data_IF_128494524171
#
_entry.id   IF_128494524171
#
_cell.length_a   1.000
_cell.length_b   1.000
_cell.length_c   1.000
_cell.angle_alpha   90.00
_cell.angle_beta   90.00
_cell.angle_gamma   90.00
#
_symmetry.space_group_name_H-M   'P 1'
#
loop_
_entity.id
_entity.type
_entity.pdbx_description
1 polymer ?
#
# COMPACT_ATOMS: atom_id res chain seq x y z
N UNK A 1 44.12 8.52 16.53
CA UNK A 1 44.37 9.24 15.93
C UNK A 1 43.27 9.47 14.66
N UNK A 2 42.66 10.91 15.32
CA UNK A 2 41.20 10.81 14.35
C UNK A 2 41.71 11.35 13.13
N UNK A 3 41.59 11.13 11.68
CA UNK A 3 42.30 11.45 10.97
C UNK A 3 40.73 12.22 9.80
N UNK A 4 41.26 13.22 9.57
CA UNK A 4 39.88 14.35 8.61
C UNK A 4 40.30 14.58 7.83
N UNK A 5 39.24 15.22 6.97
CA UNK A 5 39.27 15.40 5.61
C UNK A 5 38.77 16.18 4.99
N UNK A 6 39.27 17.78 4.44
CA UNK A 6 39.04 19.21 4.35
C UNK A 6 38.31 19.04 2.85
N UNK A 7 37.08 19.46 3.11
CA UNK A 7 36.38 19.95 1.51
C UNK A 7 37.05 21.07 1.23
N UNK A 8 36.96 20.62 -0.32
CA UNK A 8 37.84 21.46 -1.22
C UNK A 8 37.51 22.57 -1.69
N UNK A 9 35.88 22.97 -1.83
CA UNK A 9 35.46 24.18 -2.03
C UNK A 9 35.34 25.04 -0.69
N UNK A 10 34.85 24.51 0.63
CA UNK A 10 34.27 25.47 1.76
C UNK A 10 35.57 24.74 3.08
N UNK A 11 36.46 24.28 2.53
CA UNK A 11 37.20 24.20 3.87
C UNK A 11 36.80 23.32 5.32
N UNK A 12 35.29 22.98 5.17
CA UNK A 12 35.06 22.19 6.08
C UNK A 12 35.69 21.02 6.67
N UNK A 13 35.85 20.72 8.25
CA UNK A 13 36.69 19.08 8.51
C UNK A 13 35.60 18.08 8.09
N UNK A 14 35.55 17.08 7.38
CA UNK A 14 34.87 16.26 6.99
C UNK A 14 35.85 14.78 8.04
N UNK A 15 34.70 13.77 8.24
CA UNK A 15 35.22 12.46 8.54
C UNK A 15 35.89 11.88 6.81
N UNK A 16 36.50 10.68 7.65
CA UNK A 16 36.94 9.80 6.09
C UNK A 16 35.78 8.96 6.06
N UNK A 17 35.87 8.99 4.40
CA UNK A 17 34.78 8.22 3.58
C UNK A 17 33.17 9.05 3.40
N UNK A 18 33.35 10.17 3.76
CA UNK A 18 32.03 11.22 3.37
C UNK A 18 32.16 11.34 2.09
N UNK A 19 30.82 11.02 1.33
CA UNK A 19 31.06 11.46 -0.19
C UNK A 19 30.74 12.65 -0.58
N UNK A 20 30.19 13.41 0.07
CA UNK A 20 29.94 14.76 0.23
C UNK A 20 30.05 15.52 1.35
N UNK A 21 29.92 17.14 1.01
CA UNK A 21 30.27 17.58 2.56
C UNK A 21 28.59 18.20 2.91
N UNK A 22 28.66 18.05 4.15
CA UNK A 22 27.60 18.47 5.00
C UNK A 22 27.20 19.61 5.12
N UNK A 23 28.20 20.80 4.69
CA UNK A 23 28.10 21.96 4.69
C UNK A 23 28.25 22.55 3.59
N UNK A 24 28.23 22.03 2.35
CA UNK A 24 28.22 22.86 0.81
C UNK A 24 28.17 22.18 0.39
N UNK A 25 27.38 20.82 0.18
CA UNK A 25 26.70 19.64 -0.65
C UNK A 25 27.64 19.29 -1.74
N UNK A 26 29.24 19.69 -1.48
CA UNK A 26 29.92 19.58 -3.02
C UNK A 26 30.03 17.81 -2.94
N UNK A 27 30.60 17.11 -4.05
CA UNK A 27 30.54 15.63 -3.95
C UNK A 27 32.14 15.79 -3.39
N UNK A 28 33.14 14.93 -3.12
CA UNK A 28 33.96 14.57 -2.47
C UNK A 28 34.85 13.67 -4.03
N UNK A 29 35.99 13.81 -4.16
CA UNK A 29 36.78 12.81 -4.83
C UNK A 29 37.03 11.75 -4.03
N UNK A 30 37.22 10.45 -3.93
CA UNK A 30 37.51 9.17 -3.34
C UNK A 30 39.09 8.75 -3.06
N UNK A 31 39.78 9.80 -4.19
CA UNK A 31 41.19 9.47 -4.29
C UNK A 31 42.27 10.36 -3.89
N UNK A 32 42.17 11.00 -2.54
CA UNK A 32 43.28 11.57 -1.85
C UNK A 32 43.71 11.17 -0.72
N UNK A 33 44.77 9.75 -1.49
CA UNK A 33 45.97 9.26 -0.56
C UNK A 33 46.05 9.99 0.50
N UNK A 34 46.57 9.68 1.63
CA UNK A 34 46.90 10.48 3.08
C UNK A 34 48.67 10.67 2.49
N UNK A 35 48.71 11.80 2.46
CA UNK A 35 50.21 11.98 2.72
C UNK A 35 50.76 12.17 4.62
N UNK A 36 51.63 10.87 4.77
CA UNK A 36 52.29 10.99 6.05
C UNK A 36 53.26 12.24 6.15
N UNK A 37 52.65 12.75 7.61
CA UNK A 37 53.70 14.04 8.24
C UNK A 37 54.26 13.34 9.66
N UNK A 38 55.57 13.06 9.66
CA UNK A 38 55.69 12.50 11.10
C UNK A 38 55.81 13.57 12.35
N UNK A 39 55.47 12.86 13.46
CA UNK A 39 55.37 13.02 14.70
C UNK A 39 57.05 13.78 15.31
N UNK A 40 56.58 14.73 15.80
CA UNK A 40 57.28 15.07 16.74
C UNK A 40 56.99 16.58 17.39
N UNK A 41 57.18 16.66 18.38
CA UNK A 41 57.35 17.59 19.56
C UNK A 41 56.42 19.02 19.71
N UNK A 42 56.26 19.12 20.67
CA UNK A 42 56.61 19.00 22.10
C UNK A 42 54.92 19.23 22.73
N UNK A 43 54.87 19.21 23.88
CA UNK A 43 54.45 19.22 25.09
C UNK A 43 53.88 20.34 25.97
N UNK A 44 53.08 20.18 26.97
CA UNK A 44 52.84 20.84 28.02
C UNK A 44 52.60 22.29 28.17
N UNK A 45 50.77 22.03 28.62
CA UNK A 45 50.68 22.87 29.56
C UNK A 45 49.01 22.52 30.13
N UNK A 46 48.60 22.13 31.28
CA UNK A 46 48.01 21.24 32.07
C UNK A 46 47.12 23.18 31.91
N UNK A 47 45.94 23.14 32.33
CA UNK A 47 45.08 22.58 33.50
C UNK A 47 43.38 23.36 33.07
N UNK A 48 42.74 22.64 34.22
CA UNK A 48 41.20 22.95 34.91
C UNK A 48 40.52 24.48 33.93
N UNK A 49 39.28 24.27 33.41
CA UNK A 49 38.21 24.92 34.63
C UNK A 49 37.22 24.27 33.06
N UNK A 50 35.99 23.80 33.69
CA UNK A 50 34.62 23.39 33.28
C UNK A 50 34.07 24.47 33.85
N UNK A 51 32.85 25.03 33.10
CA UNK A 51 32.04 25.99 33.62
C UNK A 51 30.73 25.51 33.95
N UNK A 52 30.27 25.12 34.92
CA UNK A 52 29.22 24.73 35.26
C UNK A 52 27.59 24.85 34.39
N UNK A 53 27.09 24.28 33.97
CA UNK A 53 25.46 24.99 33.26
C UNK A 53 24.50 24.56 34.60
N UNK A 54 24.39 26.04 34.87
CA UNK A 54 23.58 25.99 35.96
C UNK A 54 23.77 27.86 35.68
N UNK A 55 22.91 28.17 34.97
CA UNK A 55 22.05 29.92 34.46
C UNK A 55 21.75 29.95 33.06
N UNK A 56 20.47 29.12 33.14
CA UNK A 56 19.64 29.43 32.29
C UNK A 56 18.31 30.45 32.79
N UNK A 57 18.21 31.60 32.91
CA UNK A 57 17.01 32.54 33.67
C UNK A 57 15.92 31.79 32.61
N UNK A 58 15.02 31.11 33.44
CA UNK A 58 14.01 31.40 32.84
C UNK A 58 12.74 31.27 33.97
N UNK A 59 12.74 32.67 34.41
CA UNK A 59 12.06 33.44 35.47
C UNK A 59 11.07 34.70 34.56
N UNK A 60 9.69 34.72 35.34
CA UNK A 60 8.81 36.06 34.49
C UNK A 60 8.19 35.81 33.12
N UNK A 61 7.71 35.41 33.26
CA UNK A 61 6.01 35.38 32.47
C UNK A 61 5.04 35.77 33.26
N UNK A 62 4.24 37.27 33.09
CA UNK A 62 3.37 37.44 34.09
C UNK A 62 1.87 36.62 33.79
N UNK A 63 1.20 36.05 35.36
CA UNK A 63 -0.12 35.23 35.59
C UNK A 63 -0.94 36.49 35.12
N UNK A 64 -1.62 36.16 34.22
CA UNK A 64 -3.48 37.49 33.77
C UNK A 64 -4.26 36.80 34.64
N UNK A 65 -4.65 37.58 35.66
CA UNK A 65 -5.63 37.55 36.33
C UNK A 65 -7.17 37.54 35.65
N UNK A 66 -8.12 36.86 35.94
CA UNK A 66 -9.67 36.83 35.07
C UNK A 66 -10.48 38.04 35.68
N UNK A 67 -10.51 38.85 33.97
CA UNK A 67 -11.58 40.41 34.40
C UNK A 67 -12.72 39.83 34.49
N UNK A 68 -13.75 40.28 35.32
CA UNK A 68 -15.19 39.56 35.47
C UNK A 68 -15.54 41.16 35.02
N UNK A 69 -16.64 41.05 34.38
CA UNK A 69 -18.24 41.70 34.02
C UNK A 69 -18.14 42.65 33.03
N UNK A 70 -18.27 42.22 32.14
CA UNK A 70 -19.67 43.38 31.44
C UNK A 70 -20.94 42.65 30.57
N UNK A 71 -22.03 43.20 30.53
CA UNK A 71 -23.02 42.29 30.50
C UNK A 71 -23.59 42.93 29.12
N UNK A 72 -24.36 41.74 28.41
CA UNK A 72 -25.71 41.81 27.59
C UNK A 72 -25.27 42.89 25.99
N UNK A 73 -26.39 42.23 25.02
CA UNK A 73 -27.85 41.26 25.34
C UNK A 73 -27.63 40.31 23.73
N UNK A 74 -28.54 39.48 24.15
CA UNK A 74 -29.35 39.27 23.65
C UNK A 74 -30.16 39.45 21.74
N UNK A 75 -29.66 38.04 21.02
CA UNK A 75 -30.46 37.76 20.03
C UNK A 75 -30.25 36.81 19.72
N UNK A 76 -31.35 35.65 19.76
CA UNK A 76 -32.08 34.69 19.04
C UNK A 76 -30.97 33.52 18.17
N UNK A 77 -31.18 32.19 18.56
CA UNK A 77 -31.92 31.52 17.74
C UNK A 77 -31.65 31.07 16.30
N UNK A 78 -31.26 30.32 16.01
CA UNK A 78 -31.35 28.76 15.49
C UNK A 78 -30.34 27.95 15.05
N UNK A 79 -29.92 27.06 15.78
CA UNK A 79 -28.83 25.94 15.65
C UNK A 79 -29.51 24.50 15.97
N UNK A 80 -30.67 23.95 14.78
CA UNK A 80 -31.05 22.37 14.64
C UNK A 80 -29.56 21.68 14.40
N UNK A 81 -29.45 21.09 15.35
CA UNK A 81 -28.27 19.93 15.45
C UNK A 81 -28.76 18.86 14.84
N UNK A 82 -29.01 18.92 13.80
CA UNK A 82 -29.01 17.33 12.51
C UNK A 82 -28.24 16.01 12.59
N UNK A 83 -28.30 15.64 14.09
CA UNK A 83 -28.34 14.23 13.87
C UNK A 83 -28.43 13.48 12.82
N UNK A 84 -27.80 13.35 11.96
CA UNK A 84 -27.88 12.17 10.55
C UNK A 84 -27.62 11.20 11.41
N UNK A 85 -28.75 10.12 11.50
CA UNK A 85 -28.73 8.67 11.85
C UNK A 85 -29.01 8.39 11.03
N UNK A 86 -27.94 7.20 10.72
CA UNK A 86 -28.20 6.77 8.64
C UNK A 86 -28.48 5.01 9.08
N UNK A 87 -29.70 4.95 10.03
CA UNK A 87 -30.10 3.80 10.58
C UNK A 87 -31.78 3.62 10.18
N UNK A 88 -31.87 4.31 9.07
CA UNK A 88 -33.38 3.94 8.69
C UNK A 88 -33.52 3.69 7.01
N UNK A 89 -33.21 2.54 6.23
CA UNK A 89 -34.47 2.19 5.48
C UNK A 89 -33.57 0.80 4.76
N UNK A 90 -34.43 -0.53 5.27
CA UNK A 90 -34.28 -1.66 5.11
C UNK A 90 -35.61 -1.91 5.00
N UNK A 91 -36.30 -2.19 3.39
CA UNK A 91 -37.32 -2.70 3.00
C UNK A 91 -38.06 -4.20 3.58
N UNK A 92 -39.00 -3.58 4.40
CA UNK A 92 -39.58 -4.82 5.30
C UNK A 92 -40.04 -6.31 4.48
N UNK A 93 -38.94 -7.22 5.31
CA UNK A 93 -39.76 -8.78 5.00
C UNK A 93 -41.28 -8.86 5.43
N UNK A 94 -42.04 -9.67 5.13
CA UNK A 94 -43.54 -10.39 5.70
C UNK A 94 -43.31 -10.85 6.42
N UNK A 95 -44.06 -10.78 8.33
CA UNK A 95 -43.84 -11.25 9.13
C UNK A 95 -44.85 -12.40 8.78
N UNK A 96 -44.79 -13.96 8.41
CA UNK A 96 -45.83 -14.47 9.55
C UNK A 96 -45.10 -16.09 8.67
N UNK A 97 -44.65 -17.13 9.90
CA UNK A 97 -44.72 -18.47 9.52
C UNK A 97 -44.76 -18.94 10.93
N UNK A 98 -45.61 -19.28 12.06
CA UNK A 98 -45.35 -20.01 13.29
C UNK A 98 -44.92 -21.23 12.79
N UNK A 99 -44.08 -21.07 13.71
CA UNK A 99 -43.47 -23.21 13.51
C UNK A 99 -43.37 -23.16 15.01
N UNK A 100 -44.27 -25.08 15.38
CA UNK A 100 -44.24 -25.10 16.41
C UNK A 100 -43.19 -25.60 17.48
N UNK A 101 -43.62 -25.35 19.00
CA UNK A 101 -42.18 -25.83 19.82
C UNK A 101 -42.57 -27.58 20.18
N UNK A 102 -41.42 -27.97 20.18
CA UNK A 102 -41.30 -29.59 20.36
C UNK A 102 -40.44 -29.41 21.73
N UNK A 103 -41.39 -29.64 22.45
CA UNK A 103 -40.57 -29.90 23.94
C UNK A 103 -39.83 -31.83 23.62
N UNK A 104 -38.91 -31.76 24.38
CA UNK A 104 -37.96 -33.28 24.29
C UNK A 104 -37.16 -33.17 25.31
N UNK A 105 -37.76 -33.81 26.34
CA UNK A 105 -36.81 -34.66 27.83
C UNK A 105 -35.00 -34.39 27.99
N UNK A 106 -34.68 -34.03 28.87
CA UNK A 106 -33.47 -34.18 29.79
C UNK A 106 -32.75 -35.81 30.00
N UNK A 107 -31.70 -36.13 29.47
CA UNK A 107 -30.88 -36.69 30.24
C UNK A 107 -29.85 -37.09 30.10
N UNK A 108 -28.54 -37.34 31.28
CA UNK A 108 -27.35 -36.96 31.37
C UNK A 108 -26.66 -38.14 31.25
N UNK A 109 -25.29 -38.09 30.44
CA UNK A 109 -24.44 -39.68 30.71
C UNK A 109 -23.32 -38.93 31.38
N UNK A 110 -23.14 -39.49 32.64
CA UNK A 110 -22.06 -39.52 33.23
C UNK A 110 -20.86 -40.23 32.94
N UNK A 111 -19.71 -39.93 32.89
CA UNK A 111 -18.34 -40.39 33.14
C UNK A 111 -17.65 -42.03 32.20
N UNK A 112 -16.61 -41.86 32.50
CA UNK A 112 -15.28 -41.70 32.91
C UNK A 112 -14.22 -41.65 32.26
N UNK A 113 -12.91 -41.05 32.60
CA UNK A 113 -11.66 -41.00 32.19
C UNK A 113 -11.22 -42.19 31.93
N UNK A 114 -9.70 -42.09 31.44
CA UNK A 114 -8.92 -43.05 32.23
C UNK A 114 -7.66 -42.01 32.43
N UNK A 115 -6.79 -42.47 33.56
CA UNK A 115 -5.72 -41.90 33.36
C UNK A 115 -4.65 -42.79 32.48
N UNK A 116 -3.38 -41.92 32.20
CA UNK A 116 -2.58 -42.66 31.71
C UNK A 116 -1.28 -42.02 31.90
N UNK A 117 -0.22 -42.83 32.55
CA UNK A 117 0.95 -42.85 33.39
C UNK A 117 2.28 -42.13 32.33
N UNK A 118 3.11 -41.50 33.11
CA UNK A 118 4.00 -40.87 32.48
C UNK A 118 5.27 -42.13 32.28
N UNK A 119 5.65 -42.13 30.94
CA UNK A 119 7.06 -42.65 31.00
C UNK A 119 8.00 -42.03 30.55
N UNK A 120 8.84 -41.71 30.95
CA UNK A 120 10.49 -40.75 30.66
C UNK A 120 11.11 -42.28 30.11
N UNK A 121 11.58 -41.94 28.86
CA UNK A 121 13.21 -42.48 28.21
C UNK A 121 13.59 -42.01 26.84
N UNK A 122 15.04 -42.08 26.75
CA UNK A 122 15.48 -41.66 25.71
C UNK A 122 15.62 -41.14 24.66
N UNK A 123 16.60 -40.18 24.93
CA UNK A 123 17.58 -39.62 23.83
C UNK A 123 18.31 -41.06 23.17
N UNK A 124 19.02 -40.92 22.05
CA UNK A 124 20.16 -40.86 21.62
C UNK A 124 19.94 -40.32 19.90
N UNK A 125 20.53 -39.48 19.24
CA UNK A 125 22.43 -39.85 18.86
C UNK A 125 22.60 -38.71 18.02
N UNK A 126 23.64 -38.18 18.43
CA UNK A 126 24.95 -37.42 17.22
C UNK A 126 24.31 -37.88 15.90
N UNK A 127 23.98 -37.40 14.79
CA UNK A 127 24.39 -37.44 13.65
C UNK A 127 26.35 -36.83 13.84
N UNK A 128 26.51 -37.94 13.09
CA UNK A 128 28.13 -38.28 12.74
C UNK A 128 28.38 -37.92 11.24
N UNK A 129 28.93 -36.90 10.48
CA UNK A 129 29.02 -36.73 9.09
C UNK A 129 30.05 -37.80 9.24
N UNK A 130 30.18 -38.93 8.79
CA UNK A 130 30.95 -39.61 8.11
C UNK A 130 31.46 -39.48 7.03
N UNK A 131 32.60 -39.51 6.58
CA UNK A 131 33.38 -38.94 5.18
C UNK A 131 33.35 -39.83 4.58
N UNK A 132 32.17 -39.97 3.46
CA UNK A 132 32.33 -40.77 2.67
C UNK A 132 32.59 -40.02 1.14
N UNK A 133 34.05 -40.24 1.27
CA UNK A 133 34.70 -39.72 -0.49
C UNK A 133 34.57 -41.29 -1.32
N UNK A 134 33.24 -40.82 -2.05
CA UNK A 134 33.29 -41.55 -3.36
C UNK A 134 33.63 -41.27 -4.29
N UNK A 135 34.73 -41.85 -5.18
CA UNK A 135 35.34 -41.51 -6.16
C UNK A 135 34.68 -40.69 -7.75
N UNK A 136 34.73 -39.95 -7.81
CA UNK A 136 34.22 -38.91 -9.05
C UNK A 136 34.67 -39.63 -10.05
N UNK A 137 34.17 -40.26 -10.68
CA UNK A 137 35.11 -41.00 -11.94
C UNK A 137 34.59 -39.53 -13.14
N UNK A 138 36.65 -39.33 -13.03
CA UNK A 138 36.53 -38.71 -14.19
C UNK A 138 36.50 -38.97 -15.67
N UNK A 139 36.07 -38.74 -16.49
CA UNK A 139 35.84 -39.38 -17.63
C UNK A 139 34.06 -39.18 -18.37
N UNK A 140 34.01 -38.34 -18.75
CA UNK A 140 32.92 -37.81 -19.98
C UNK A 140 33.26 -36.63 -20.54
N UNK A 141 33.89 -36.94 -21.45
CA UNK A 141 34.18 -35.26 -22.12
C UNK A 141 32.80 -34.57 -22.80
N UNK A 142 32.67 -33.83 -22.33
CA UNK A 142 31.77 -32.72 -22.56
C UNK A 142 32.04 -32.17 -23.69
N UNK A 143 31.04 -32.51 -24.97
CA UNK A 143 31.60 -32.64 -26.12
C UNK A 143 30.82 -30.30 -26.16
N UNK A 144 31.71 -29.59 -26.26
CA UNK A 144 31.46 -27.93 -26.05
C UNK A 144 30.34 -27.94 -27.29
N UNK A 145 28.95 -27.86 -27.42
CA UNK A 145 28.02 -27.31 -28.02
C UNK A 145 27.97 -25.83 -27.66
N UNK A 146 28.59 -25.72 -29.43
CA UNK A 146 28.79 -24.40 -29.79
C UNK A 146 26.95 -23.53 -29.95
N UNK A 147 27.23 -22.06 -28.97
CA UNK A 147 25.66 -21.73 -28.84
C UNK A 147 25.38 -21.13 -30.73
N UNK A 148 24.15 -21.71 -30.92
CA UNK A 148 23.57 -21.14 -32.48
C UNK A 148 23.99 -19.75 -32.75
N UNK A 149 24.59 -19.52 -33.66
CA UNK A 149 24.65 -18.24 -34.20
C UNK A 149 23.67 -17.81 -34.83
N UNK A 150 22.92 -16.32 -33.84
CA UNK A 150 21.79 -15.71 -34.61
C UNK A 150 22.44 -15.05 -35.86
N UNK A 151 21.82 -15.75 -36.69
CA UNK A 151 21.90 -15.18 -38.45
C UNK A 151 21.01 -13.68 -38.22
N UNK A 152 21.57 -12.41 -37.73
CA UNK A 152 20.89 -11.39 -38.26
C UNK A 152 20.24 -11.54 -39.70
N UNK A 153 19.27 -12.28 -40.56
CA UNK A 153 18.96 -11.97 -41.66
C UNK A 153 17.79 -10.38 -41.28
N UNK A 154 18.48 -9.64 -42.34
CA UNK A 154 17.98 -8.29 -42.30
C UNK A 154 16.82 -8.24 -43.40
N UNK A 155 15.87 -9.03 -42.93
CA UNK A 155 13.95 -8.79 -43.92
C UNK A 155 13.74 -7.07 -43.17
N UNK A 156 14.03 -6.24 -44.03
CA UNK A 156 13.50 -5.26 -43.72
C UNK A 156 12.15 -5.20 -43.88
N UNK A 157 11.01 -5.54 -43.22
CA UNK A 157 9.84 -5.44 -43.00
C UNK A 157 9.53 -3.96 -42.44
N UNK A 158 9.14 -3.02 -43.28
CA UNK A 158 8.56 -1.75 -42.96
C UNK A 158 7.04 -2.13 -41.93
N UNK A 159 7.33 -2.06 -41.14
CA UNK A 159 6.38 -2.20 -39.74
C UNK A 159 5.65 -0.90 -39.98
N UNK A 160 5.02 -0.39 -40.23
CA UNK A 160 4.05 0.93 -40.29
C UNK A 160 3.69 1.28 -38.76
N UNK A 161 4.25 2.28 -38.10
CA UNK A 161 3.72 2.85 -36.59
C UNK A 161 2.34 2.19 -35.95
N UNK A 162 1.21 2.35 -37.47
CA UNK A 162 -0.07 1.97 -36.92
C UNK A 162 -0.43 0.45 -37.15
N UNK A 163 0.31 -0.21 -37.57
CA UNK A 163 0.10 -1.47 -37.83
C UNK A 163 0.99 -2.30 -36.35
N UNK A 164 1.71 -1.53 -36.02
CA UNK A 164 2.19 -1.96 -34.82
C UNK A 164 1.42 -1.45 -33.72
N UNK A 165 0.52 -0.49 -33.62
CA UNK A 165 -0.21 0.03 -32.56
C UNK A 165 -1.39 -0.94 -32.23
N UNK A 166 -2.07 -1.37 -33.45
CA UNK A 166 -2.52 -2.63 -33.83
C UNK A 166 -2.86 -3.51 -33.36
N UNK A 167 -1.31 -4.05 -33.78
CA UNK A 167 -0.74 -5.54 -32.92
C UNK A 167 -0.73 -5.43 -31.40
N UNK A 168 -0.27 -4.26 -31.23
CA UNK A 168 0.10 -4.24 -29.29
C UNK A 168 -1.40 -3.80 -28.49
N UNK A 169 -2.20 -3.32 -29.48
CA UNK A 169 -3.32 -3.14 -28.37
C UNK A 169 -4.90 -3.23 -29.33
N UNK A 170 -4.94 -4.50 -29.41
CA UNK A 170 -6.27 -4.64 -30.13
C UNK A 170 -7.30 -4.87 -29.10
N UNK A 171 -8.82 -3.92 -29.20
CA UNK A 171 -9.66 -3.20 -28.86
C UNK A 171 -10.46 -4.70 -27.89
N UNK A 172 -9.90 -5.76 -28.29
CA UNK A 172 -10.85 -6.77 -27.53
C UNK A 172 -10.41 -6.67 -25.92
N UNK A 173 -10.84 -5.91 -25.53
CA UNK A 173 -10.50 -5.97 -23.67
C UNK A 173 -11.47 -7.01 -22.90
N UNK A 174 -10.14 -8.32 -22.64
CA UNK A 174 -10.88 -8.78 -21.75
C UNK A 174 -10.02 -10.28 -21.19
N UNK A 175 -9.72 -10.87 -22.93
CA UNK A 175 -9.21 -12.12 -22.96
C UNK A 175 -7.62 -12.27 -23.21
N UNK A 176 -7.05 -11.37 -23.88
CA UNK A 176 -5.73 -11.19 -23.77
C UNK A 176 -5.12 -11.11 -22.91
N UNK A 177 -5.62 -10.21 -21.82
CA UNK A 177 -5.29 -9.55 -20.52
C UNK A 177 -5.39 -10.37 -19.54
N UNK A 178 -6.82 -11.41 -19.82
CA UNK A 178 -6.65 -12.52 -18.87
C UNK A 178 -5.65 -13.54 -19.32
N UNK A 179 -5.18 -14.15 -20.36
CA UNK A 179 -4.33 -14.72 -21.05
C UNK A 179 -2.95 -14.26 -20.32
N UNK A 180 -2.67 -13.29 -20.27
CA UNK A 180 -0.85 -12.69 -20.39
C UNK A 180 -0.88 -12.30 -18.64
N UNK A 181 -2.21 -12.36 -17.99
CA UNK A 181 -2.47 -12.48 -16.61
C UNK A 181 -2.41 -13.97 -16.06
N UNK A 182 -3.24 -14.96 -17.17
CA UNK A 182 -3.17 -16.61 -16.68
C UNK A 182 -1.73 -17.29 -16.33
N UNK A 183 -0.89 -16.74 -17.04
CA UNK A 183 0.86 -17.39 -16.88
C UNK A 183 1.07 -17.10 -15.56
N UNK A 184 0.91 -16.04 -14.71
CA UNK A 184 1.25 -15.21 -13.69
C UNK A 184 0.59 -16.44 -12.22
N UNK A 185 -0.63 -16.74 -13.01
CA UNK A 185 -1.56 -17.80 -11.83
C UNK A 185 -1.51 -19.14 -12.90
N UNK A 186 -0.31 -20.03 -13.31
CA UNK A 186 -0.91 -21.21 -13.21
C UNK A 186 -1.66 -22.21 -12.65
N UNK A 187 -2.63 -22.40 -13.61
CA UNK A 187 -4.03 -23.18 -13.15
C UNK A 187 -3.61 -24.44 -12.14
N UNK A 188 -3.68 -24.61 -11.41
CA UNK A 188 -3.18 -25.32 -10.00
C UNK A 188 -2.05 -25.48 -9.13
N UNK A 189 -1.35 -24.53 -9.09
CA UNK A 189 -0.42 -24.22 -7.52
C UNK A 189 -0.09 -23.24 -7.14
N UNK A 190 -1.54 -23.30 -5.72
CA UNK A 190 -0.71 -22.77 -4.25
C UNK A 190 -0.55 -21.07 -4.24
N UNK A 191 -2.04 -21.01 -2.99
CA UNK A 191 -1.56 -19.88 -2.31
C UNK A 191 -0.83 -18.49 -3.00
N UNK A 192 -1.89 -17.59 -3.05
CA UNK A 192 -1.42 -16.49 -3.67
C UNK A 192 -0.94 -15.81 -1.95
N UNK A 193 0.57 -15.79 -2.38
CA UNK A 193 1.32 -15.86 -1.25
C UNK A 193 1.13 -13.81 -0.63
N UNK A 194 1.38 -13.87 0.39
CA UNK A 194 1.35 -12.27 0.88
C UNK A 194 1.55 -11.54 -0.02
N UNK A 195 3.34 -11.52 -0.77
CA UNK A 195 3.82 -11.30 -1.54
C UNK A 195 3.40 -10.78 -2.58
N UNK A 196 2.29 -11.38 -3.17
CA UNK A 196 1.70 -11.37 -4.31
C UNK A 196 0.40 -10.41 -4.26
N UNK A 197 0.05 -10.54 -3.49
CA UNK A 197 -1.04 -9.59 -2.81
C UNK A 197 -0.17 -8.00 -2.62
N UNK A 198 0.47 -7.92 -2.20
CA UNK A 198 1.13 -6.81 -1.86
C UNK A 198 2.08 -5.98 -2.93
N UNK A 199 2.56 -6.96 -3.90
CA UNK A 199 2.91 -6.41 -5.11
C UNK A 199 1.53 -6.36 -6.23
N UNK A 200 0.38 -6.84 -5.84
CA UNK A 200 -0.84 -6.12 -6.59
C UNK A 200 -1.36 -4.62 -6.20
N UNK A 201 -1.51 -4.86 -5.50
CA UNK A 201 -1.81 -3.54 -4.80
C UNK A 201 -0.96 -2.71 -4.91
N UNK A 202 0.76 -3.01 -4.85
CA UNK A 202 1.48 -2.03 -4.97
C UNK A 202 2.01 -0.88 -3.99
N UNK A 203 2.47 -0.10 -3.68
CA UNK A 203 2.62 1.06 -3.07
C UNK A 203 1.88 2.04 -3.83
N UNK A 204 0.88 2.75 -3.02
CA UNK A 204 -0.06 3.55 -3.94
C UNK A 204 0.86 5.00 -4.34
N UNK A 205 0.92 5.17 -5.63
CA UNK A 205 1.99 6.66 -5.62
C UNK A 205 0.53 7.49 -5.65
N UNK A 206 0.91 8.79 -5.00
CA UNK A 206 -0.06 9.66 -5.41
C UNK A 206 0.14 9.93 -6.95
N UNK A 207 -1.19 9.99 -7.43
CA UNK A 207 -1.48 10.55 -8.79
C UNK A 207 -0.86 11.86 -8.69
N UNK A 208 0.16 12.09 -9.25
CA UNK A 208 0.76 12.94 -9.79
C UNK A 208 1.13 13.32 -11.56
N UNK A 209 1.03 14.58 -11.51
CA UNK A 209 0.96 14.89 -13.28
C UNK A 209 2.31 14.54 -13.65
N UNK A 210 2.18 13.49 -14.79
CA UNK A 210 3.34 12.62 -15.25
C UNK A 210 3.51 13.74 -16.33
N UNK A 211 3.42 14.71 -16.67
CA UNK A 211 3.51 15.49 -17.88
C UNK A 211 3.39 16.84 -17.45
N UNK A 212 4.78 17.80 -17.50
CA UNK A 212 5.01 18.79 -17.31
C UNK A 212 3.36 19.52 -18.11
N UNK A 213 2.66 20.34 -17.63
CA UNK A 213 1.49 20.98 -18.31
C UNK A 213 2.34 22.31 -19.04
N UNK A 214 1.87 21.75 -20.66
CA UNK A 214 2.01 22.85 -21.37
C UNK A 214 1.34 24.02 -21.03
N UNK A 215 -0.11 23.93 -20.67
CA UNK A 215 -1.17 24.86 -20.51
C UNK A 215 -0.35 26.22 -19.24
N UNK A 216 0.40 25.23 -18.68
CA UNK A 216 1.62 26.22 -17.60
C UNK A 216 1.87 28.11 -17.95
N UNK A 217 2.23 27.57 -19.39
CA UNK A 217 3.06 28.45 -20.19
C UNK A 217 2.19 29.17 -20.86
N UNK A 218 1.11 28.57 -21.76
CA UNK A 218 -0.03 28.98 -22.71
C UNK A 218 -1.23 28.59 -22.72
N UNK A 219 -1.82 29.13 -22.14
CA UNK A 219 -3.73 28.48 -22.09
C UNK A 219 -3.71 27.42 -23.46
N UNK A 220 -4.28 26.55 -23.19
CA UNK A 220 -4.46 25.43 -24.66
C UNK A 220 -5.66 25.67 -24.49
N UNK A 221 -6.44 25.52 -25.55
CA UNK A 221 -8.40 25.28 -25.96
C UNK A 221 -8.65 23.79 -25.54
N UNK A 222 -8.86 23.77 -24.34
CA UNK A 222 -9.61 22.23 -23.78
C UNK A 222 -10.23 21.45 -24.87
N UNK A 223 -10.67 22.17 -25.97
CA UNK A 223 -11.68 21.13 -26.92
C UNK A 223 -10.46 20.84 -28.36
N UNK A 224 -9.62 21.62 -28.67
CA UNK A 224 -8.53 21.19 -29.44
C UNK A 224 -7.17 21.16 -29.71
N UNK A 225 -6.65 21.45 -27.93
CA UNK A 225 -5.68 21.40 -27.83
C UNK A 225 -4.35 22.39 -28.79
N UNK A 226 -5.33 23.51 -29.52
CA UNK A 226 -4.19 24.55 -30.14
C UNK A 226 -3.64 25.49 -29.05
N UNK A 227 -2.37 26.02 -29.36
CA UNK A 227 -1.90 26.94 -28.68
C UNK A 227 -2.11 28.47 -29.07
N UNK A 228 -3.20 29.06 -28.81
CA UNK A 228 -3.55 30.41 -30.04
C UNK A 228 -2.05 31.02 -30.72
N UNK A 229 -0.64 31.15 -29.54
CA UNK A 229 0.12 32.21 -29.87
C UNK A 229 1.64 31.45 -29.43
N UNK A 230 2.25 31.81 -29.64
CA UNK A 230 3.96 31.19 -28.97
C UNK A 230 4.66 32.73 -28.49
N UNK A 231 4.03 33.86 -28.77
CA UNK A 231 4.38 35.64 -29.04
C UNK A 231 4.98 35.85 -26.92
N UNK A 232 5.17 35.20 -26.09
CA UNK A 232 5.75 35.49 -25.24
C UNK A 232 4.58 36.71 -24.61
N UNK A 233 3.59 36.72 -24.92
CA UNK A 233 2.63 37.02 -24.08
C UNK A 233 2.48 36.42 -22.89
N UNK A 234 2.32 37.58 -21.69
CA UNK A 234 2.04 37.28 -20.45
C UNK A 234 0.09 37.07 -20.18
N UNK A 235 -0.36 36.20 -19.75
CA UNK A 235 -1.48 36.07 -19.77
C UNK A 235 -2.20 36.58 -18.37
N UNK A 236 -3.19 37.06 -18.25
CA UNK A 236 -3.46 38.08 -17.31
C UNK A 236 -4.56 36.77 -16.12
N UNK A 237 -4.01 37.21 -14.19
CA UNK A 237 -4.62 36.18 -13.76
C UNK A 237 -5.84 35.80 -13.79
N UNK A 238 -6.51 36.90 -14.40
CA UNK A 238 -8.09 35.74 -14.88
C UNK A 238 -8.48 34.53 -15.48
N UNK A 239 -7.25 34.64 -16.32
CA UNK A 239 -7.35 33.84 -17.73
C UNK A 239 -7.08 32.08 -17.17
N UNK A 240 -6.33 32.08 -15.63
CA UNK A 240 -5.58 31.49 -15.22
C UNK A 240 -7.40 30.49 -14.30
N UNK A 241 -7.14 31.66 -13.29
CA UNK A 241 -8.81 31.49 -12.59
C UNK A 241 -10.22 30.49 -13.50
N UNK A 242 -10.23 31.14 -14.78
CA UNK A 242 -11.26 30.63 -15.29
C UNK A 242 -10.43 29.57 -16.00
N UNK A 243 -9.61 28.84 -16.02
CA UNK A 243 -9.36 28.05 -16.87
C UNK A 243 -9.36 26.92 -15.77
N UNK A 244 -8.54 27.44 -14.41
CA UNK A 244 -8.92 26.31 -13.33
C UNK A 244 -10.30 25.68 -12.98
N UNK A 245 -11.42 26.64 -12.78
CA UNK A 245 -12.73 26.38 -12.51
C UNK A 245 -13.42 25.35 -14.07
N UNK A 246 -12.71 25.68 -15.54
CA UNK A 246 -13.39 24.62 -16.31
C UNK A 246 -12.60 23.71 -16.05
N UNK A 247 -11.73 23.29 -15.32
CA UNK A 247 -10.83 21.63 -15.42
C UNK A 247 -11.18 21.32 -13.51
N UNK A 248 -12.42 22.13 -12.92
CA UNK A 248 -12.85 21.36 -11.59
C UNK A 248 -13.98 20.93 -12.80
N UNK A 249 -15.11 21.77 -13.13
CA UNK A 249 -16.06 21.48 -13.70
C UNK A 249 -15.80 20.05 -14.64
N UNK A 250 -14.95 19.76 -15.42
CA UNK A 250 -14.71 18.47 -16.73
C UNK A 250 -14.39 17.54 -15.28
N UNK A 251 -13.48 17.80 -14.35
CA UNK A 251 -13.32 16.69 -13.43
C UNK A 251 -14.25 16.28 -12.69
N UNK A 252 -15.74 17.43 -12.28
CA UNK A 252 -17.12 16.42 -11.87
C UNK A 252 -17.80 15.72 -12.75
N UNK A 253 -17.71 16.19 -14.16
CA UNK A 253 -18.57 15.44 -15.31
C UNK A 253 -17.71 13.70 -14.99
N UNK A 254 -16.47 14.14 -15.03
CA UNK A 254 -15.54 12.68 -15.07
C UNK A 254 -15.71 11.84 -14.44
N UNK A 255 -15.99 12.14 -12.75
CA UNK A 255 -16.59 11.91 -11.23
C UNK A 255 -17.57 10.69 -11.65
N UNK A 256 -18.83 11.42 -12.15
CA UNK A 256 -19.83 11.04 -12.73
C UNK A 256 -20.14 10.11 -13.42
N UNK A 257 -18.70 10.20 -14.24
CA UNK A 257 -18.88 8.57 -15.56
C UNK A 257 -17.93 7.66 -14.72
N UNK A 258 -17.51 7.78 -13.72
CA UNK A 258 -16.49 7.01 -12.81
C UNK A 258 -14.89 6.63 -13.42
N UNK A 259 -14.82 7.94 -14.22
CA UNK A 259 -13.31 7.67 -14.50
C UNK A 259 -12.38 8.97 -13.38
N UNK A 260 -12.60 7.95 -12.04
CA UNK A 260 -11.63 8.92 -10.72
C UNK A 260 -10.08 9.15 -11.29
N UNK A 261 -9.21 8.07 -11.90
CA UNK A 261 -8.18 9.11 -11.64
C UNK A 261 -7.72 10.55 -12.74
N UNK A 262 -8.62 10.49 -13.67
CA UNK A 262 -8.87 10.90 -14.90
C UNK A 262 -9.77 12.77 -14.35
N UNK A 263 -10.35 12.29 -13.47
CA UNK A 263 -11.13 13.17 -12.59
C UNK A 263 -10.16 14.02 -11.05
N UNK A 264 -9.30 13.08 -10.97
CA UNK A 264 -8.19 14.01 -10.02
C UNK A 264 -7.12 14.10 -10.65
N UNK A 265 -6.43 13.74 -11.76
CA UNK A 265 -5.54 14.70 -12.45
C UNK A 265 -6.54 15.95 -13.00
N UNK A 266 -7.54 16.15 -13.47
CA UNK A 266 -8.10 17.68 -14.21
C UNK A 266 -7.81 18.37 -12.48
N UNK A 267 -8.36 17.75 -11.04
CA UNK A 267 -7.83 18.52 -10.09
C UNK A 267 -6.70 18.96 -9.72
N UNK A 268 -5.62 17.91 -9.65
CA UNK A 268 -4.38 18.62 -9.51
C UNK A 268 -3.96 19.19 -10.78
N UNK A 269 -4.30 19.87 -12.38
CA UNK A 269 -4.30 20.68 -13.08
C UNK A 269 -5.15 22.08 -12.62
N UNK A 270 -6.10 21.52 -11.86
CA UNK A 270 -6.82 23.05 -11.70
C UNK A 270 -6.17 23.81 -10.24
N UNK A 271 -5.52 23.07 -9.67
CA UNK A 271 -5.26 23.36 -8.32
C UNK A 271 -4.02 24.27 -8.53
N UNK A 272 -3.09 23.95 -10.09
CA UNK A 272 -1.46 24.63 -10.30
C UNK A 272 -2.22 26.06 -11.13
N UNK A 273 -3.43 25.59 -11.51
CA UNK A 273 -3.71 27.18 -12.36
C UNK A 273 -4.04 27.89 -11.37
N UNK A 274 -4.89 27.51 -9.87
CA UNK A 274 -5.17 28.53 -9.24
C UNK A 274 -3.58 28.82 -8.61
N UNK A 275 -3.28 28.03 -7.97
CA UNK A 275 -1.75 28.66 -7.58
C UNK A 275 -1.25 29.88 -8.17
N UNK A 276 -1.16 29.35 -9.63
CA UNK A 276 -0.20 30.24 -10.70
C UNK A 276 -1.26 31.65 -10.52
N UNK A 277 -2.59 31.94 -10.22
CA UNK A 277 -3.32 32.81 -10.52
C UNK A 277 -2.95 33.67 -8.87
N UNK A 278 -2.93 33.34 -7.54
CA UNK A 278 -2.41 33.66 -6.52
C UNK A 278 -4.48 33.75 -5.97
N UNK A 279 -5.14 32.81 -6.18
CA UNK A 279 -6.31 32.55 -5.81
C UNK A 279 -6.48 31.49 -4.87
N UNK A 280 -6.33 31.94 -3.72
CA UNK A 280 -6.14 31.16 -2.34
C UNK A 280 -7.67 30.26 -2.22
N UNK A 281 -8.57 31.16 -2.24
CA UNK A 281 -10.30 30.03 -2.12
C UNK A 281 -10.23 29.03 -3.01
N UNK A 282 -9.96 29.23 -4.43
CA UNK A 282 -10.10 28.11 -5.50
C UNK A 282 -9.07 27.06 -5.23
N UNK A 283 -7.75 27.56 -4.82
CA UNK A 283 -7.03 26.52 -4.47
C UNK A 283 -7.24 25.32 -3.47
N UNK A 284 -8.15 26.43 -2.11
CA UNK A 284 -8.86 24.80 -1.16
C UNK A 284 -9.85 24.22 -1.71
N UNK A 285 -10.80 24.99 -2.22
CA UNK A 285 -11.24 24.04 -3.16
C UNK A 285 -10.99 22.80 -4.03
N UNK A 286 -9.99 22.71 -5.07
CA UNK A 286 -9.30 22.22 -6.00
C UNK A 286 -8.70 21.18 -5.06
N UNK A 287 -8.23 21.71 -3.75
CA UNK A 287 -7.58 20.60 -2.60
C UNK A 287 -8.82 19.48 -2.38
N UNK A 288 -9.60 20.08 -2.12
CA UNK A 288 -10.86 19.69 -1.20
C UNK A 288 -11.84 18.12 -2.58
N UNK A 289 -11.88 18.93 -3.78
CA UNK A 289 -11.91 18.05 -4.44
C UNK A 289 -11.15 17.02 -5.09
N UNK A 290 -10.00 17.13 -5.05
CA UNK A 290 -8.55 15.99 -5.22
C UNK A 290 -9.37 14.88 -3.82
N UNK A 291 -9.33 15.38 -2.63
CA UNK A 291 -10.04 14.21 -1.72
C UNK A 291 -11.63 13.77 -2.01
N UNK A 292 -11.99 14.55 -2.32
CA UNK A 292 -13.29 14.06 -2.57
C UNK A 292 -13.24 12.75 -3.75
N UNK A 293 -12.06 13.22 -4.84
CA UNK A 293 -12.08 11.88 -5.92
C UNK A 293 -11.65 10.73 -5.32
N UNK A 294 -10.41 10.81 -4.52
CA UNK A 294 -10.04 9.86 -3.75
C UNK A 294 -10.82 8.94 -2.91
N UNK A 295 -11.76 9.64 -2.21
CA UNK A 295 -12.71 9.19 -1.62
C UNK A 295 -13.76 8.19 -2.18
N UNK A 296 -14.08 8.70 -3.57
CA UNK A 296 -15.06 8.11 -4.37
C UNK A 296 -14.55 6.77 -5.22
N UNK A 297 -13.30 6.93 -5.01
CA UNK A 297 -12.58 6.00 -6.24
C UNK A 297 -12.36 4.74 -4.61
N UNK A 298 -11.98 5.28 -3.62
CA UNK A 298 -11.85 4.28 -2.73
C UNK A 298 -13.20 3.46 -2.45
N UNK A 299 -14.05 4.15 -2.51
CA UNK A 299 -15.46 3.51 -2.31
C UNK A 299 -16.03 2.76 -3.62
N UNK A 300 -15.77 2.94 -4.69
CA UNK A 300 -15.58 1.86 -5.69
C UNK A 300 -15.17 0.83 -5.44
N UNK A 301 -13.68 0.71 -5.28
CA UNK A 301 -13.15 -0.37 -5.05
C UNK A 301 -13.78 -1.02 -3.75
N UNK A 302 -13.92 -0.22 -2.47
CA UNK A 302 -14.75 -1.14 -1.52
C UNK A 302 -16.52 -2.37 -2.07
N UNK A 303 -16.78 -1.22 -2.49
CA UNK A 303 -17.96 -1.82 -3.22
C UNK A 303 -17.98 -3.40 -4.31
N UNK A 304 -16.91 -3.04 -5.17
CA UNK A 304 -16.52 -3.98 -5.81
C UNK A 304 -16.11 -5.23 -4.57
N UNK A 305 -14.94 -5.18 -3.82
CA UNK A 305 -14.57 -5.91 -2.78
C UNK A 305 -16.02 -6.55 -1.73
N UNK A 306 -16.78 -5.97 -2.01
CA UNK A 306 -18.57 -6.44 -1.55
C UNK A 306 -18.63 -7.22 -1.93
N UNK A 307 -18.82 -7.01 -3.46
CA UNK A 307 -19.47 -7.97 -4.46
C UNK A 307 -18.68 -9.62 -4.78
N UNK A 308 -17.28 -9.15 -5.17
CA UNK A 308 -16.31 -10.60 -4.39
C UNK A 308 -16.53 -11.19 -3.55
N UNK A 309 -16.75 -10.76 -2.68
CA UNK A 309 -17.14 -11.32 -1.46
C UNK A 309 -18.33 -12.22 -1.19
N UNK A 310 -19.48 -11.73 -1.82
CA UNK A 310 -20.75 -12.36 -1.87
C UNK A 310 -20.79 -13.30 -2.88
N UNK A 311 -19.85 -13.24 -4.35
CA UNK A 311 -19.55 -14.33 -5.49
C UNK A 311 -18.85 -15.65 -4.77
N UNK A 312 -17.78 -15.16 -3.26
CA UNK A 312 -17.07 -16.35 -2.76
C UNK A 312 -15.22 -16.37 -3.47
N UNK A 313 -15.10 -14.96 -4.14
CA UNK A 313 -13.72 -14.53 -5.07
C UNK A 313 -13.15 -13.71 -3.86
N UNK A 314 -12.63 -14.50 -2.07
CA UNK A 314 -12.17 -14.23 -1.41
C UNK A 314 -10.87 -13.57 -1.79
N UNK A 315 -10.28 -13.72 -2.67
CA UNK A 315 -8.78 -13.35 -3.34
C UNK A 315 -8.71 -12.12 -3.52
N UNK A 316 -9.96 -11.79 -4.36
CA UNK A 316 -10.21 -10.53 -5.22
C UNK A 316 -11.12 -9.42 -3.91
N UNK A 317 -11.79 -10.05 -3.20
CA UNK A 317 -12.12 -9.31 -2.09
C UNK A 317 -11.03 -8.70 -1.03
N UNK A 318 -10.30 -9.59 -0.87
CA UNK A 318 -9.05 -9.07 -0.10
C UNK A 318 -8.18 -8.09 -0.79
N UNK A 319 -7.48 -8.44 -2.04
CA UNK A 319 -6.92 -7.36 -2.72
C UNK A 319 -8.00 -5.89 -2.65
N UNK A 320 -8.87 -5.89 -2.96
CA UNK A 320 -9.70 -4.76 -3.27
C UNK A 320 -10.19 -3.96 -1.83
N UNK A 321 -10.31 -4.75 -1.07
CA UNK A 321 -10.27 -3.82 0.58
C UNK A 321 -8.64 -3.58 0.78
N UNK A 322 -7.81 -3.96 0.35
CA UNK A 322 -6.84 -3.16 1.10
C UNK A 322 -6.28 -2.17 -0.44
N UNK A 323 -6.64 -1.93 -1.25
CA UNK A 323 -6.87 -1.30 -2.52
C UNK A 323 -7.45 0.15 -1.80
N UNK A 324 -8.80 -0.17 -1.82
CA UNK A 324 -9.37 0.83 -0.96
C UNK A 324 -8.96 1.64 0.30
N UNK A 325 -8.20 0.90 1.61
CA UNK A 325 -7.67 1.30 2.84
C UNK A 325 -6.20 1.91 2.46
N UNK A 326 -5.43 1.47 1.20
CA UNK A 326 -4.36 2.26 0.96
C UNK A 326 -5.08 3.74 -0.15
N UNK A 327 -6.23 4.09 -0.92
CA UNK A 327 -6.64 4.88 -1.29
C UNK A 327 -7.09 6.20 -0.40
N UNK A 328 -7.93 5.34 0.40
CA UNK A 328 -8.60 6.32 1.93
C UNK A 328 -6.91 6.98 2.49
N UNK A 329 -5.52 6.64 1.90
CA UNK A 329 -4.66 6.86 3.02
C UNK A 329 -4.17 8.44 2.91
N UNK A 330 -4.78 9.01 1.39
CA UNK A 330 -4.46 10.02 0.81
C UNK A 330 -5.49 10.90 1.15
N UNK A 331 -6.78 10.57 1.35
CA UNK A 331 -7.94 10.83 2.55
C UNK A 331 -7.19 10.99 4.19
N UNK A 332 -8.24 12.26 4.94
CA UNK A 332 -7.86 12.44 5.73
C UNK A 332 -8.64 11.38 6.90
N UNK A 333 -9.55 10.76 6.38
CA UNK A 333 -10.60 9.46 7.29
C UNK A 333 -9.79 8.49 7.81
N UNK A 334 -9.31 8.54 8.92
CA UNK A 334 -8.87 7.27 9.56
C UNK A 334 -9.98 6.47 9.87
N UNK A 335 -11.12 6.57 9.84
CA UNK A 335 -12.76 5.56 10.31
C UNK A 335 -12.15 5.07 9.35
N UNK A 336 -12.60 5.38 8.37
CA UNK A 336 -13.03 4.44 6.67
C UNK A 336 -11.36 3.52 6.58
N UNK A 337 -10.31 3.53 7.15
CA UNK A 337 -9.55 3.07 7.28
C UNK A 337 -9.58 2.22 7.80
N UNK A 338 -9.74 2.21 9.07
CA UNK A 338 -9.71 1.01 9.74
C UNK A 338 -10.94 0.32 9.54
N UNK A 339 -12.30 0.41 8.84
CA UNK A 339 -13.38 -0.27 8.39
C UNK A 339 -12.89 -0.86 7.13
N UNK A 340 -12.00 -0.55 6.31
CA UNK A 340 -10.98 -1.51 5.11
C UNK A 340 -10.27 -2.37 5.53
N UNK A 341 -9.72 -2.15 6.69
CA UNK A 341 -9.09 -3.03 7.56
C UNK A 341 -9.30 -4.35 7.72
N UNK A 342 -10.40 -4.35 8.53
CA UNK A 342 -11.54 -4.99 9.19
C UNK A 342 -11.93 -5.53 8.69
N UNK A 343 -12.67 -5.10 7.36
CA UNK A 343 -13.43 -5.88 6.22
C UNK A 343 -12.68 -6.61 5.67
N UNK A 344 -11.17 -5.89 5.48
CA UNK A 344 -10.16 -6.80 4.92
C UNK A 344 -9.64 -8.63 5.72
N UNK A 345 -10.08 -7.99 7.02
CA UNK A 345 -9.84 -9.32 8.03
C UNK A 345 -11.06 -10.41 7.88
N UNK A 346 -12.03 -9.83 8.01
CA UNK A 346 -13.35 -10.64 7.97
C UNK A 346 -13.57 -11.19 6.45
N UNK A 347 -12.71 -10.59 5.40
CA UNK A 347 -12.83 -11.56 4.30
C UNK A 347 -11.79 -12.84 4.34
N UNK A 348 -10.81 -12.78 4.93
CA UNK A 348 -9.68 -13.96 5.37
C UNK A 348 -10.84 -14.82 6.39
N UNK A 349 -10.94 -14.32 7.51
CA UNK A 349 -11.90 -15.35 7.90
C UNK A 349 -12.97 -16.08 7.36
N UNK A 350 -13.61 -15.55 6.40
CA UNK A 350 -14.80 -16.29 5.37
C UNK A 350 -13.68 -17.05 4.22
N UNK A 351 -12.81 -16.66 3.87
CA UNK A 351 -11.99 -17.89 3.41
C UNK A 351 -11.56 -18.49 4.01
N UNK A 352 -10.93 -18.73 5.21
CA UNK A 352 -10.50 -19.56 6.03
C UNK A 352 -11.81 -20.88 6.21
N UNK A 353 -12.55 -20.29 6.30
CA UNK A 353 -13.64 -21.21 6.84
C UNK A 353 -14.40 -21.69 5.38
N UNK A 354 -14.21 -21.55 4.27
CA UNK A 354 -14.96 -21.92 3.30
C UNK A 354 -13.76 -23.43 2.82
N UNK A 355 -12.51 -22.72 2.96
CA UNK A 355 -11.49 -23.82 3.05
C UNK A 355 -11.34 -24.89 4.07
N UNK A 356 -11.38 -24.51 5.50
CA UNK A 356 -11.79 -25.39 6.35
C UNK A 356 -13.09 -26.71 6.13
N UNK A 357 -14.32 -25.77 5.85
CA UNK A 357 -15.46 -26.66 4.99
C UNK A 357 -15.02 -27.51 3.83
N UNK A 358 -13.72 -27.24 3.10
CA UNK A 358 -13.38 -28.34 1.58
C UNK A 358 -12.76 -29.00 2.47
N UNK A 359 -11.61 -28.97 3.39
CA UNK A 359 -11.16 -29.89 4.24
C UNK A 359 -12.06 -30.80 4.86
N UNK A 360 -12.67 -30.31 5.43
CA UNK A 360 -13.70 -31.51 6.26
C UNK A 360 -14.88 -32.08 5.01
N UNK A 361 -14.75 -31.82 4.11
CA UNK A 361 -15.61 -32.99 3.04
C UNK A 361 -14.63 -33.69 1.73
N UNK A 362 -13.26 -32.93 2.26
CA UNK A 362 -12.09 -34.05 1.42
C UNK A 362 -11.77 -35.07 2.90
N UNK A 363 -12.16 -34.87 4.09
CA UNK A 363 -11.69 -35.73 4.91
C UNK A 363 -12.27 -36.80 5.32
N UNK A 364 -13.56 -36.60 4.82
CA UNK A 364 -14.74 -37.31 4.84
C UNK A 364 -14.80 -38.03 3.87
N UNK A 365 -14.41 -38.04 2.43
CA UNK A 365 -13.68 -38.80 1.07
C UNK A 365 -12.70 -39.16 0.86
N UNK A 366 -12.07 -39.53 2.29
CA UNK A 366 -10.85 -40.38 2.81
C UNK A 366 -9.38 -39.84 1.84
N UNK A 367 -9.47 -38.54 1.39
CA UNK A 367 -8.51 -37.68 0.77
C UNK A 367 -7.66 -37.20 1.63
N UNK A 368 -6.83 -37.83 2.50
CA UNK A 368 -6.44 -37.25 4.14
C UNK A 368 -5.22 -36.15 3.47
N UNK A 369 -4.69 -36.46 2.32
CA UNK A 369 -3.10 -35.74 2.22
C UNK A 369 -4.33 -34.54 1.66
N UNK A 370 -5.01 -34.34 1.27
CA UNK A 370 -5.44 -33.25 0.39
C UNK A 370 -6.15 -32.64 1.37
N UNK A 371 -7.25 -32.86 2.25
CA UNK A 371 -7.65 -32.36 3.67
C UNK A 371 -6.46 -31.31 4.35
N UNK A 372 -5.70 -32.18 4.66
CA UNK A 372 -4.46 -31.68 5.30
C UNK A 372 -3.98 -30.72 5.11
N UNK A 373 -3.22 -30.51 3.35
CA UNK A 373 -3.12 -29.03 2.79
C UNK A 373 -3.86 -28.32 3.10
N UNK A 374 -5.60 -28.43 2.46
CA UNK A 374 -6.39 -27.48 3.15
C UNK A 374 -6.69 -26.80 4.37
N UNK A 375 -6.40 -27.61 5.26
CA UNK A 375 -6.08 -27.53 6.40
C UNK A 375 -5.28 -26.37 7.13
N UNK A 376 -3.51 -26.74 6.16
CA UNK A 376 -2.51 -25.57 6.17
C UNK A 376 -2.74 -24.27 5.65
N UNK A 377 -3.26 -24.10 4.90
CA UNK A 377 -4.32 -23.17 3.67
C UNK A 377 -4.93 -22.59 4.59
N UNK A 378 -5.69 -23.05 5.17
CA UNK A 378 -6.86 -22.61 5.82
C UNK A 378 -6.43 -21.92 7.55
N UNK A 379 -5.27 -22.38 8.02
CA UNK A 379 -4.36 -21.64 9.19
C UNK A 379 -4.11 -20.92 8.47
N UNK A 380 -3.56 -20.49 7.65
CA UNK A 380 -2.20 -19.36 7.40
C UNK A 380 -3.72 -18.37 7.03
N UNK A 381 -4.60 -18.54 6.70
CA UNK A 381 -5.91 -17.35 6.11
C UNK A 381 -6.13 -16.95 7.61
N UNK A 382 -6.43 -18.02 8.61
CA UNK A 382 -6.92 -17.69 10.14
C UNK A 382 -6.08 -16.32 10.78
N UNK A 383 -4.59 -16.54 10.64
CA UNK A 383 -3.46 -16.06 10.71
C UNK A 383 -3.79 -14.71 10.23
N UNK A 384 -3.63 -14.41 9.04
CA UNK A 384 -3.91 -13.42 8.44
C UNK A 384 -5.24 -12.38 8.75
N UNK A 385 -5.86 -13.11 9.03
CA UNK A 385 -7.51 -12.44 10.02
C UNK A 385 -7.81 -12.54 11.36
N UNK A 386 -6.19 -12.93 12.36
CA UNK A 386 -6.13 -12.88 13.54
C UNK A 386 -6.88 -13.49 14.20
N UNK A 387 -7.70 -14.79 13.68
CA UNK A 387 -8.55 -16.03 14.91
C UNK A 387 -7.78 -16.77 15.44
N UNK A 388 -7.12 -16.22 16.56
CA UNK A 388 -6.81 -17.60 17.81
C UNK A 388 -7.06 -18.15 17.86
N UNK A 389 -8.46 -18.55 18.06
CA UNK A 389 -9.31 -19.68 18.73
C UNK A 389 -9.58 -20.43 17.16
N UNK A 390 -9.99 -20.35 16.16
CA UNK A 390 -10.14 -21.08 14.82
C UNK A 390 -8.77 -21.67 15.06
N UNK A 391 -7.89 -21.00 14.91
CA UNK A 391 -6.58 -21.65 14.52
C UNK A 391 -5.96 -22.64 16.02
N UNK A 392 -6.34 -22.62 16.72
CA UNK A 392 -6.11 -23.92 18.02
C UNK A 392 -7.05 -24.82 17.91
N UNK A 393 -8.44 -24.82 17.08
CA UNK A 393 -8.85 -25.90 16.68
C UNK A 393 -8.52 -26.48 15.65
N UNK A 394 -8.23 -25.85 14.54
CA UNK A 394 -7.73 -26.05 12.88
C UNK A 394 -6.25 -26.93 13.49
N UNK A 395 -5.17 -26.54 14.57
CA UNK A 395 -4.10 -27.11 14.75
C UNK A 395 -4.40 -28.30 15.36
N UNK A 396 -5.43 -28.62 16.00
CA UNK A 396 -6.03 -29.84 16.30
C UNK A 396 -6.60 -30.97 15.63
N UNK A 397 -6.74 -30.29 14.11
CA UNK A 397 -7.70 -31.20 13.20
C UNK A 397 -5.99 -31.34 12.23
N UNK A 398 -5.69 -30.64 12.23
CA UNK A 398 -3.78 -30.76 11.16
C UNK A 398 -3.35 -32.18 12.03
N UNK A 399 -3.29 -31.87 13.20
CA UNK A 399 -2.45 -33.22 13.82
C UNK A 399 -2.75 -34.82 14.09
N UNK A 400 -4.57 -34.47 13.75
CA UNK A 400 -5.25 -36.16 13.79
C UNK A 400 -5.56 -36.49 12.57
N UNK A 401 -5.23 -35.31 11.41
CA UNK A 401 -5.15 -35.86 9.90
C UNK A 401 -3.97 -36.28 9.85
#
# INVERSE_FOLDING_TARGET
MSEHVKCPKCGAKLRRGSTFCLKCGNKIPENLLPEQIPEAQLSDRVDDVLPAVEESGLEDIPELEPIAGQSLPESTESSSAEKLSWDDELPGLPADEKLPEAEGELSPVTTPAPAFEVESSKAPSELSWEEGVEEIKEGMPFKEIEPPRVFAEAHAIAVTTDEALVHLFPEVRDDATRDAVAHLFPEGRGSTSPSFIDVVVGKPERISLKKPLGELGTPVCLTCGNIPTSDGFEYPQYVFDALGKARVENGDRLLQENEHEAAIENFEMAKLLFEKSGNEKNLAEATKRIDVGYDDMARFHYEQAENHLKEGEFEWAVVQFKKARELYMFTTDAKKRARCAERARDAYLAWGKSLEDEGDRLAKAGETRDALAKYQESAAKYREGEDTKRLKILDRKIRKA
#
